data_IF_312772412835
#
_entry.id   IF_312772412835
#
_cell.length_a   1.000
_cell.length_b   1.000
_cell.length_c   1.000
_cell.angle_alpha   90.00
_cell.angle_beta   90.00
_cell.angle_gamma   90.00
#
_symmetry.space_group_name_H-M   'P 1'
#
loop_
_entity.id
_entity.type
_entity.pdbx_description
1 polymer ?
#
# COMPACT_ATOMS: atom_id res chain seq x y z
N UNK A 1 3.07 -22.62 4.31
CA UNK A 1 1.98 -22.89 4.90
C UNK A 1 1.42 -21.89 5.92
N UNK A 2 0.61 -21.25 5.97
CA UNK A 2 0.16 -20.52 7.27
C UNK A 2 -0.31 -21.43 8.25
N UNK A 3 0.33 -21.48 9.80
CA UNK A 3 0.13 -22.46 10.40
C UNK A 3 -1.80 -21.95 11.59
N UNK A 4 -2.61 -22.39 11.15
CA UNK A 4 -3.94 -21.81 11.66
C UNK A 4 -4.16 -21.96 13.09
N UNK A 5 -3.38 -23.14 13.79
CA UNK A 5 -3.21 -23.19 15.59
C UNK A 5 -2.40 -22.33 16.01
N UNK A 6 -1.57 -21.69 15.44
CA UNK A 6 -0.73 -20.67 16.19
C UNK A 6 -1.44 -19.44 16.00
N UNK A 7 -2.28 -19.02 15.01
CA UNK A 7 -3.02 -18.20 14.86
C UNK A 7 -3.71 -17.97 16.12
N UNK A 8 -4.55 -18.71 16.25
CA UNK A 8 -6.18 -19.06 17.20
C UNK A 8 -5.18 -18.77 18.37
N UNK A 9 -3.98 -19.29 18.78
CA UNK A 9 -3.31 -19.43 19.66
C UNK A 9 -3.02 -18.07 20.25
N UNK A 10 -2.28 -17.16 19.41
CA UNK A 10 -1.91 -16.06 18.57
C UNK A 10 -3.15 -14.71 20.00
N UNK A 11 -4.23 -15.43 18.86
CA UNK A 11 -5.31 -14.16 19.10
C UNK A 11 -6.22 -14.81 20.40
N UNK A 12 -5.71 -16.17 21.02
CA UNK A 12 -6.55 -16.29 22.37
C UNK A 12 -5.57 -15.35 23.64
N UNK A 13 -4.25 -15.14 23.06
CA UNK A 13 -3.48 -14.30 24.36
C UNK A 13 -3.58 -13.05 24.30
N UNK A 14 -4.23 -12.62 23.48
CA UNK A 14 -4.67 -11.05 23.33
C UNK A 14 -5.46 -10.52 23.95
N UNK A 15 -5.23 -9.27 24.66
CA UNK A 15 -6.01 -8.60 25.29
C UNK A 15 -6.73 -7.87 24.55
N UNK A 16 -8.11 -7.32 25.05
CA UNK A 16 -9.26 -6.64 23.77
C UNK A 16 -8.88 -5.38 22.97
N UNK A 17 -7.53 -4.53 24.41
CA UNK A 17 -6.84 -3.34 23.97
C UNK A 17 -6.23 -3.91 23.01
N UNK A 18 -5.45 -4.87 22.94
CA UNK A 18 -4.24 -5.21 22.03
C UNK A 18 -4.95 -5.64 20.54
N UNK A 19 -5.83 -6.24 20.49
CA UNK A 19 -6.78 -6.49 19.58
C UNK A 19 -7.60 -5.42 18.70
N UNK A 20 -7.60 -4.34 19.51
CA UNK A 20 -8.70 -3.07 18.73
C UNK A 20 -7.31 -2.31 18.65
N UNK A 21 -5.95 -2.46 18.94
CA UNK A 21 -5.04 -1.19 18.74
C UNK A 21 -4.59 -2.15 17.23
N UNK A 22 -4.56 -3.03 16.87
CA UNK A 22 -4.14 -4.20 15.27
C UNK A 22 -5.03 -3.81 14.57
N UNK A 23 -6.30 -3.47 14.65
CA UNK A 23 -7.30 -2.75 13.60
C UNK A 23 -7.46 -1.57 13.27
N UNK A 24 -6.66 -0.47 13.74
CA UNK A 24 -6.89 0.68 13.25
C UNK A 24 -5.12 1.23 13.39
N UNK A 25 -5.09 2.77 12.80
CA UNK A 25 -3.73 2.88 12.82
C UNK A 25 -3.83 3.70 13.82
N UNK A 26 -1.83 3.52 14.21
CA UNK A 26 -1.37 4.16 15.23
C UNK A 26 -0.44 5.04 14.81
N UNK A 27 -0.43 5.69 13.74
CA UNK A 27 0.07 6.85 13.72
C UNK A 27 -0.56 7.14 11.99
N UNK A 28 0.66 8.16 11.13
CA UNK A 28 0.02 8.44 9.76
C UNK A 28 0.12 7.19 8.90
N UNK A 29 1.13 5.95 9.06
CA UNK A 29 1.21 4.84 7.92
C UNK A 29 1.60 3.78 8.52
N UNK A 30 0.64 3.18 9.59
CA UNK A 30 1.16 2.30 10.35
C UNK A 30 0.05 1.63 11.44
N UNK A 31 -0.02 0.17 11.35
CA UNK A 31 -0.78 -0.69 12.80
C UNK A 31 -0.09 -0.21 13.88
N UNK A 32 -0.34 -0.68 15.13
CA UNK A 32 -0.20 -0.95 16.74
C UNK A 32 0.37 -2.45 16.12
N UNK A 33 1.40 -2.71 16.66
CA UNK A 33 2.20 -4.01 17.10
C UNK A 33 1.54 -4.27 18.18
N UNK A 34 2.29 -5.74 18.53
CA UNK A 34 1.85 -6.45 20.50
C UNK A 34 3.51 -6.92 20.61
N UNK A 35 4.59 -6.12 20.94
CA UNK A 35 5.52 -6.51 20.72
C UNK A 35 5.96 -7.70 22.29
N UNK A 36 4.90 -7.78 23.45
CA UNK A 36 5.62 -8.77 23.82
C UNK A 36 5.08 -10.30 23.72
N UNK A 37 4.35 -10.45 22.74
CA UNK A 37 4.31 -11.46 21.75
C UNK A 37 5.14 -11.59 20.04
N UNK A 38 5.87 -10.61 20.42
CA UNK A 38 6.89 -10.80 18.84
C UNK A 38 5.98 -9.90 17.63
N UNK A 39 4.88 -9.39 17.85
CA UNK A 39 3.77 -9.40 16.91
C UNK A 39 4.35 -7.83 16.26
N UNK A 40 4.68 -7.72 15.05
CA UNK A 40 5.67 -6.06 14.83
C UNK A 40 4.52 -5.20 14.33
N UNK A 41 4.45 -4.18 14.23
CA UNK A 41 3.70 -2.82 13.40
C UNK A 41 3.32 -3.49 11.75
N UNK A 42 2.11 -3.09 11.14
CA UNK A 42 2.13 -3.28 9.47
C UNK A 42 2.56 -1.81 9.28
N UNK A 43 3.91 -1.71 8.64
CA UNK A 43 4.06 0.04 8.14
C UNK A 43 4.12 -0.28 6.78
N UNK A 44 3.11 1.18 6.15
CA UNK A 44 2.36 1.06 5.26
C UNK A 44 2.80 2.05 4.15
N UNK A 45 3.25 2.28 3.10
CA UNK A 45 3.56 3.93 2.34
C UNK A 45 2.06 4.35 1.29
N UNK A 46 2.04 5.40 1.20
CA UNK A 46 0.99 5.55 -0.08
C UNK A 46 2.16 6.07 -1.38
N UNK A 47 1.11 5.63 -2.18
CA UNK A 47 1.93 6.19 -3.29
C UNK A 47 1.57 5.24 -4.37
N UNK A 48 0.12 5.59 -5.25
CA UNK A 48 0.74 4.87 -6.50
C UNK A 48 1.15 4.99 -8.05
N UNK A 49 1.83 6.10 -7.78
CA UNK A 49 2.81 6.32 -8.48
C UNK A 49 4.25 6.61 -8.17
N UNK A 50 4.82 5.73 -7.49
CA UNK A 50 5.81 6.01 -6.77
C UNK A 50 5.61 6.18 -4.99
N UNK A 51 6.66 5.32 -4.27
CA UNK A 51 6.74 5.18 -2.96
C UNK A 51 6.85 6.43 -2.60
N UNK A 52 6.29 7.07 -1.29
CA UNK A 52 6.17 8.67 -1.02
C UNK A 52 8.06 8.30 -0.23
N UNK A 53 8.00 9.76 -0.13
CA UNK A 53 9.14 10.19 0.73
C UNK A 53 9.46 9.55 2.15
N UNK A 54 10.38 9.72 3.02
CA UNK A 54 10.15 8.91 4.66
C UNK A 54 9.78 10.12 4.95
N UNK A 55 8.88 10.21 6.00
CA UNK A 55 8.63 11.12 7.32
C UNK A 55 8.58 10.41 8.90
N UNK A 56 8.15 11.25 9.62
CA UNK A 56 7.89 10.74 11.01
C UNK A 56 6.73 10.05 11.05
N UNK A 57 6.17 9.10 11.89
CA UNK A 57 4.80 8.50 12.48
C UNK A 57 3.58 9.66 12.37
N UNK A 58 4.22 10.82 12.98
CA UNK A 58 2.53 12.20 13.32
C UNK A 58 2.96 13.28 12.50
N UNK A 59 3.73 13.22 11.56
CA UNK A 59 4.61 14.31 10.45
C UNK A 59 4.28 14.25 9.14
N UNK A 60 3.39 14.92 8.29
CA UNK A 60 3.43 15.35 6.68
C UNK A 60 4.85 15.62 6.46
N UNK A 61 5.75 16.54 7.38
CA UNK A 61 7.27 16.64 6.58
C UNK A 61 8.22 15.79 6.34
N UNK A 62 8.23 15.55 5.34
CA UNK A 62 9.97 14.91 4.48
C UNK A 62 10.81 14.90 5.90
N UNK A 63 11.55 13.53 6.24
CA UNK A 63 13.11 13.82 6.70
C UNK A 63 14.03 14.90 5.85
N UNK A 64 13.76 14.84 4.88
CA UNK A 64 14.48 15.52 4.05
C UNK A 64 16.16 15.09 3.29
N UNK A 65 15.90 13.46 3.51
CA UNK A 65 17.02 12.67 3.45
C UNK A 65 18.08 12.90 1.96
N UNK A 66 18.69 13.09 1.62
CA UNK A 66 19.69 13.68 0.54
C UNK A 66 19.73 12.13 -0.33
N UNK A 67 19.23 11.04 0.11
CA UNK A 67 19.03 10.08 -0.67
C UNK A 67 17.81 9.45 -0.79
N UNK A 68 16.91 10.17 -0.23
CA UNK A 68 15.28 9.64 0.08
C UNK A 68 14.93 9.36 -1.95
N UNK A 69 15.70 8.67 -2.97
CA UNK A 69 15.02 9.01 -4.02
C UNK A 69 14.24 8.01 -4.17
N UNK A 70 12.86 8.04 -5.12
CA UNK A 70 11.95 6.84 -5.53
C UNK A 70 12.00 6.71 -7.42
N UNK A 71 11.54 5.95 -7.74
CA UNK A 71 10.82 6.02 -8.76
C UNK A 71 9.83 6.19 -9.29
N UNK A 72 9.30 7.73 -10.19
CA UNK A 72 8.29 8.39 -10.44
C UNK A 72 7.27 7.57 -11.82
N UNK A 73 6.35 6.72 -11.61
CA UNK A 73 6.11 5.61 -12.32
C UNK A 73 4.78 6.53 -13.07
N UNK A 74 4.64 5.97 -14.25
CA UNK A 74 3.56 6.25 -14.36
C UNK A 74 1.96 6.55 -13.59
N UNK A 75 1.09 7.55 -14.22
CA UNK A 75 -0.02 7.75 -13.85
C UNK A 75 -1.17 6.28 -14.03
N UNK A 76 -2.11 6.12 -13.00
CA UNK A 76 -2.45 4.81 -13.43
C UNK A 76 -3.93 4.90 -14.62
N UNK A 77 -4.31 6.09 -14.55
CA UNK A 77 -4.80 6.28 -15.49
C UNK A 77 -3.81 6.32 -17.09
N UNK A 78 -2.86 6.02 -17.55
CA UNK A 78 -1.88 6.39 -18.44
C UNK A 78 -1.65 4.72 -18.42
N UNK A 79 -1.00 4.57 -17.51
CA UNK A 79 -1.26 2.87 -17.59
C UNK A 79 -2.21 2.12 -18.36
N UNK A 80 -3.54 2.32 -17.57
CA UNK A 80 -4.89 1.74 -17.87
C UNK A 80 -5.32 1.59 -19.37
N UNK A 81 -4.63 2.66 -20.15
CA UNK A 81 -4.97 3.88 -21.10
C UNK A 81 -4.10 2.52 -22.46
N UNK A 82 -2.95 1.66 -21.89
CA UNK A 82 -1.69 0.69 -22.32
C UNK A 82 -3.10 -0.01 -22.68
N UNK A 83 -4.15 -0.85 -21.87
CA UNK A 83 -4.40 -2.63 -22.17
C UNK A 83 -3.40 -3.34 -21.81
N UNK A 84 -2.32 -2.75 -21.14
CA UNK A 84 -1.14 -4.20 -21.35
C UNK A 84 -1.28 -4.69 -19.97
N UNK A 85 -1.91 -5.84 -19.47
CA UNK A 85 -1.61 -6.53 -18.23
C UNK A 85 -0.18 -6.66 -17.73
N UNK A 86 0.76 -6.82 -18.73
CA UNK A 86 2.39 -7.49 -18.59
C UNK A 86 3.01 -5.83 -18.16
N UNK A 87 2.53 -4.28 -18.42
CA UNK A 87 2.85 -3.37 -18.08
C UNK A 87 2.65 -3.05 -16.43
N UNK A 88 0.75 -3.54 -16.19
CA UNK A 88 0.60 -3.51 -15.20
C UNK A 88 1.31 -4.42 -13.88
N UNK A 89 1.55 -5.41 -13.97
CA UNK A 89 2.49 -6.44 -13.67
C UNK A 89 4.01 -5.87 -13.26
N UNK A 90 4.36 -5.19 -14.55
CA UNK A 90 5.83 -4.45 -14.56
C UNK A 90 5.75 -3.49 -13.65
N UNK A 91 5.35 -2.60 -13.10
CA UNK A 91 4.61 -1.48 -12.22
C UNK A 91 4.60 -1.56 -10.79
N UNK A 92 3.79 -2.35 -11.00
CA UNK A 92 3.63 -3.30 -9.52
C UNK A 92 4.61 -3.74 -8.90
N UNK A 93 5.79 -4.54 -9.89
CA UNK A 93 7.10 -4.96 -9.17
C UNK A 93 7.62 -3.90 -8.31
N UNK A 94 7.78 -2.96 -9.56
CA UNK A 94 8.97 -2.16 -9.18
C UNK A 94 8.72 -1.58 -7.86
N UNK A 95 7.37 -1.19 -8.04
CA UNK A 95 6.39 -0.09 -6.59
C UNK A 95 6.53 -0.79 -5.35
N UNK A 96 6.79 -2.31 -5.76
CA UNK A 96 6.69 -3.39 -4.18
C UNK A 96 8.20 -3.60 -3.87
N UNK A 97 8.92 -3.87 -4.94
CA UNK A 97 10.33 -3.46 -4.26
C UNK A 97 11.06 -2.82 -4.06
N UNK A 98 10.51 -1.57 -4.44
CA UNK A 98 10.88 -0.23 -3.63
C UNK A 98 10.31 0.46 -2.56
N UNK A 99 9.16 -0.48 -2.25
CA UNK A 99 8.31 -0.28 -0.78
C UNK A 99 9.02 -1.38 0.52
N UNK A 100 9.36 -2.25 -0.53
CA UNK A 100 10.03 -3.85 0.65
C UNK A 100 11.62 -2.93 0.67
N UNK A 101 12.25 -2.65 0.19
CA UNK A 101 13.54 -2.17 0.24
C UNK A 101 13.47 -1.02 1.42
N UNK A 102 12.65 -0.47 1.73
CA UNK A 102 12.25 1.07 2.51
C UNK A 102 11.33 0.12 3.59
N UNK A 103 11.12 -1.18 4.03
CA UNK A 103 11.33 -1.50 5.08
C UNK A 103 9.15 -1.65 5.41
N UNK A 104 8.55 -1.43 3.92
CA UNK A 104 7.49 -1.23 4.28
C UNK A 104 7.03 -2.26 3.56
N UNK A 105 5.67 -3.31 4.41
CA UNK A 105 4.83 -4.12 5.04
C UNK A 105 3.88 -4.22 3.59
N UNK A 106 3.27 -2.55 2.97
CA UNK A 106 1.76 -2.46 2.44
C UNK A 106 2.21 -1.54 1.47
N UNK A 107 2.06 -1.45 0.54
CA UNK A 107 1.41 0.17 -0.35
C UNK A 107 0.39 0.49 -0.66
N UNK A 108 -0.20 1.68 -0.43
CA UNK A 108 -1.23 1.91 -0.86
C UNK A 108 -1.80 2.53 -2.16
N UNK A 109 -1.60 0.84 -2.77
CA UNK A 109 -1.14 0.74 -4.11
C UNK A 109 -2.50 -0.84 -4.85
N UNK A 110 -2.30 -0.20 -6.20
CA UNK A 110 -3.14 1.14 -6.70
C UNK A 110 -4.30 1.29 -6.93
N UNK A 111 -4.71 2.83 -7.21
CA UNK A 111 -5.54 3.60 -6.79
C UNK A 111 -6.61 2.70 -8.07
N UNK A 112 -8.22 2.61 -7.58
CA UNK A 112 -8.71 1.71 -8.18
C UNK A 112 -10.25 2.03 -8.04
N UNK A 113 -10.33 3.46 -7.47
CA UNK A 113 -11.83 3.89 -7.54
C UNK A 113 -12.34 3.85 -9.00
N UNK A 114 -13.75 3.99 -9.61
CA UNK A 114 -14.00 4.32 -10.55
C UNK A 114 -13.95 5.52 -10.68
N UNK A 115 -14.07 6.24 -11.64
CA UNK A 115 -13.90 7.42 -12.30
C UNK A 115 -15.64 8.16 -12.54
N UNK A 116 -16.33 8.27 -11.40
CA UNK A 116 -17.68 8.40 -11.82
C UNK A 116 -18.10 9.99 -11.87
N UNK A 117 -16.71 11.03 -11.76
CA UNK A 117 -17.23 12.85 -11.89
C UNK A 117 -15.81 13.37 -12.42
N UNK A 118 -16.03 13.72 -13.20
CA UNK A 118 -14.99 14.69 -13.80
C UNK A 118 -14.36 15.32 -13.18
N UNK A 119 -15.05 16.58 -11.77
CA UNK A 119 -15.21 17.41 -10.54
C UNK A 119 -13.67 16.54 -9.75
N UNK A 120 -13.96 15.16 -9.35
CA UNK A 120 -13.22 14.49 -8.44
C UNK A 120 -11.36 14.94 -8.82
N UNK A 121 -11.14 15.73 -7.87
CA UNK A 121 -9.26 16.13 -7.76
C UNK A 121 -8.09 15.28 -7.82
N UNK A 122 -8.92 13.25 -7.62
CA UNK A 122 -8.10 12.15 -7.35
C UNK A 122 -8.27 11.20 -8.78
N UNK A 123 -8.71 11.77 -9.79
CA UNK A 123 -9.07 10.59 -10.82
C UNK A 123 -7.64 10.63 -11.50
N UNK A 124 -6.38 11.92 -11.38
CA UNK A 124 -5.65 11.25 -11.75
C UNK A 124 -4.56 9.93 -11.10
N UNK A 125 -4.88 9.45 -10.27
CA UNK A 125 -4.50 8.50 -9.42
C UNK A 125 -5.54 7.22 -10.19
N UNK A 126 -5.88 7.14 -10.49
CA UNK A 126 -7.45 5.85 -10.77
C UNK A 126 -7.11 5.38 -11.97
N UNK A 127 -7.50 4.54 -12.59
CA UNK A 127 -7.11 3.73 -13.48
C UNK A 127 -8.27 4.19 -14.50
N UNK A 128 -9.95 3.77 -14.41
CA UNK A 128 -10.76 4.29 -15.44
C UNK A 128 -11.79 4.61 -15.01
N UNK A 129 -12.87 4.72 -15.72
CA UNK A 129 -14.27 5.18 -15.55
C UNK A 129 -15.02 3.26 -15.81
N UNK A 130 -14.56 2.79 -16.73
CA UNK A 130 -14.33 0.88 -16.52
C UNK A 130 -13.92 0.39 -15.52
N UNK A 131 -15.30 -0.53 -14.97
CA UNK A 131 -14.03 -1.52 -13.58
C UNK A 131 -14.16 -2.90 -14.08
N UNK A 132 -14.55 -3.19 -15.42
CA UNK A 132 -13.99 -4.34 -15.89
C UNK A 132 -12.15 -3.92 -16.03
N UNK A 133 -11.99 -2.53 -17.04
CA UNK A 133 -10.71 -2.08 -17.51
C UNK A 133 -9.71 -2.27 -16.10
N UNK A 134 -10.48 -1.85 -14.77
CA UNK A 134 -10.08 -1.16 -13.49
C UNK A 134 -9.45 -2.61 -13.32
N UNK A 135 -10.35 -3.74 -13.46
CA UNK A 135 -9.75 -5.00 -12.58
C UNK A 135 -8.66 -5.41 -13.55
N UNK A 136 -9.08 -5.53 -14.51
CA UNK A 136 -7.94 -6.34 -15.50
C UNK A 136 -6.53 -5.82 -15.62
N UNK A 137 -6.58 -4.42 -15.00
CA UNK A 137 -5.06 -3.79 -15.10
C UNK A 137 -4.70 -3.67 -13.56
N UNK A 138 -6.26 -3.71 -12.32
CA UNK A 138 -5.39 -4.05 -10.98
C UNK A 138 -4.71 -5.30 -10.56
N UNK A 139 -5.30 -6.70 -10.76
CA UNK A 139 -4.97 -7.79 -10.80
C UNK A 139 -3.72 -8.21 -10.83
N UNK A 140 -2.99 -7.71 -12.09
CA UNK A 140 -1.59 -8.42 -12.12
C UNK A 140 -0.87 -7.51 -11.51
N UNK A 141 -1.36 -6.50 -10.60
CA UNK A 141 -0.10 -6.22 -9.18
C UNK A 141 0.05 -7.17 -8.68
N UNK A 142 1.49 -7.40 -8.48
CA UNK A 142 2.03 -9.01 -7.74
C UNK A 142 1.68 -9.12 -6.35
N UNK A 143 1.40 -9.58 -5.74
CA UNK A 143 1.32 -9.56 -4.21
C UNK A 143 3.27 -9.99 -3.69
N UNK A 144 3.26 -9.37 -2.68
CA UNK A 144 4.38 -9.43 -2.27
C UNK A 144 4.22 -10.09 -0.66
#
# INVERSE_FOLDING_TARGET
MINENKIEEIIKSLTLEEKIGMIHGAGLFRTEGVERLGIKPLKMADGPMGVRNEFPDDSWVPYGYSDDYVSYLPCNTSLAATWNRDLAYKEGYVLGNEARGRGKDVILAPGINIIRSPLCGRNFEYMSEDPYLTKEMAVPYPNW
#
